data_IF_395170278840
#
_entry.id   IF_395170278840
#
_cell.length_a   1.000
_cell.length_b   1.000
_cell.length_c   1.000
_cell.angle_alpha   90.00
_cell.angle_beta   90.00
_cell.angle_gamma   90.00
#
_symmetry.space_group_name_H-M   'P 1'
#
loop_
_entity.id
_entity.type
_entity.pdbx_description
1 polymer ?
#
# COMPACT_ATOMS: atom_id res chain seq x y z
N UNK A 1 -4.42 -9.27 -24.58
CA UNK A 1 -4.85 -10.44 -23.68
C UNK A 1 -4.86 -9.66 -22.23
N UNK A 2 -5.33 -9.80 -21.48
CA UNK A 2 -5.21 -9.70 -20.29
C UNK A 2 -4.84 -10.35 -19.54
N UNK A 3 -4.27 -11.55 -19.59
CA UNK A 3 -3.23 -12.46 -18.39
C UNK A 3 -3.93 -13.04 -17.68
N UNK A 4 -5.19 -12.98 -17.32
CA UNK A 4 -5.61 -12.98 -16.14
C UNK A 4 -7.89 -12.91 -15.97
N UNK A 5 -8.49 -13.93 -15.50
CA UNK A 5 -9.74 -13.66 -15.35
C UNK A 5 -10.16 -14.21 -13.94
N UNK A 6 -11.46 -14.61 -13.73
CA UNK A 6 -11.66 -15.02 -12.24
C UNK A 6 -11.12 -16.01 -11.96
N UNK A 7 -11.02 -16.80 -12.18
CA UNK A 7 -10.43 -18.47 -12.12
C UNK A 7 -9.13 -18.38 -12.61
N UNK A 8 -8.59 -17.81 -13.50
CA UNK A 8 -7.28 -18.41 -13.92
C UNK A 8 -6.78 -17.22 -14.06
N UNK A 9 -5.38 -17.68 -14.68
CA UNK A 9 -4.32 -15.85 -14.97
C UNK A 9 -2.79 -16.94 -15.26
N UNK A 10 -2.43 -15.95 -16.03
CA UNK A 10 -0.76 -16.54 -16.53
C UNK A 10 0.19 -16.31 -15.34
N UNK A 11 1.27 -17.05 -15.16
CA UNK A 11 2.24 -16.77 -14.40
C UNK A 11 4.04 -17.65 -14.86
N UNK A 12 4.94 -17.33 -14.32
CA UNK A 12 5.82 -18.27 -14.46
C UNK A 12 6.64 -17.18 -15.97
N UNK A 13 6.54 -15.69 -15.24
CA UNK A 13 7.00 -14.49 -16.42
C UNK A 13 8.36 -14.95 -16.56
N UNK A 14 8.33 -14.85 -18.20
CA UNK A 14 10.23 -15.38 -18.88
C UNK A 14 11.00 -14.41 -18.42
N UNK A 15 12.54 -14.53 -17.95
CA UNK A 15 13.31 -13.53 -18.02
C UNK A 15 13.21 -12.05 -18.48
N UNK A 16 13.31 -12.57 -19.82
CA UNK A 16 13.36 -11.69 -21.13
C UNK A 16 12.26 -11.03 -20.98
N UNK A 17 11.39 -11.14 -20.47
CA UNK A 17 9.76 -11.11 -20.71
C UNK A 17 9.12 -9.72 -19.77
N UNK A 18 10.03 -9.12 -18.45
CA UNK A 18 10.12 -8.11 -17.43
C UNK A 18 11.62 -7.90 -17.04
N UNK A 19 11.40 -6.38 -16.94
CA UNK A 19 12.78 -5.81 -16.17
C UNK A 19 12.39 -5.06 -15.28
N UNK A 20 12.96 -5.28 -14.06
CA UNK A 20 12.96 -4.05 -12.95
C UNK A 20 13.50 -2.94 -13.39
N UNK A 21 12.51 -1.71 -12.94
CA UNK A 21 13.31 -0.56 -13.21
C UNK A 21 14.15 0.11 -12.21
N UNK A 22 15.51 0.97 -12.34
CA UNK A 22 16.34 0.78 -11.89
C UNK A 22 16.01 1.90 -10.76
N UNK A 23 16.56 2.12 -9.70
CA UNK A 23 16.67 2.75 -8.47
C UNK A 23 17.04 4.05 -8.77
N UNK A 24 16.36 5.37 -8.55
CA UNK A 24 17.21 6.64 -8.57
C UNK A 24 18.21 6.57 -7.43
N UNK A 25 19.12 7.91 -7.55
CA UNK A 25 20.16 7.42 -6.03
C UNK A 25 19.66 8.46 -5.09
N UNK A 26 18.69 7.70 -3.89
CA UNK A 26 17.97 8.62 -2.89
C UNK A 26 18.63 7.36 -1.60
N UNK A 27 18.53 8.25 -0.68
CA UNK A 27 18.75 8.02 0.59
C UNK A 27 20.37 7.45 1.20
N UNK A 28 20.67 7.44 2.08
CA UNK A 28 21.72 7.11 3.17
C UNK A 28 22.12 5.80 3.00
N UNK A 29 23.42 5.80 3.51
CA UNK A 29 24.03 4.30 3.50
C UNK A 29 23.80 3.60 4.86
N UNK A 30 23.87 5.22 5.91
CA UNK A 30 23.67 4.61 7.45
C UNK A 30 22.28 5.43 7.80
N UNK A 31 22.26 4.37 9.08
CA UNK A 31 20.72 4.75 9.65
C UNK A 31 21.43 6.17 10.81
N UNK A 32 20.33 6.76 10.69
CA UNK A 32 20.67 7.76 12.14
C UNK A 32 20.58 7.07 13.72
N UNK A 33 19.72 6.12 13.64
CA UNK A 33 19.48 5.56 14.51
C UNK A 33 20.82 3.66 14.84
N UNK A 34 21.43 3.52 14.83
CA UNK A 34 22.09 2.56 14.93
C UNK A 34 21.14 1.44 15.94
N UNK A 35 20.44 0.63 15.81
CA UNK A 35 19.70 0.07 17.13
C UNK A 35 18.51 -0.26 16.51
N UNK A 36 17.93 -1.35 17.02
CA UNK A 36 16.48 -1.28 17.19
C UNK A 36 14.96 -0.86 17.49
N UNK A 37 13.51 -0.59 17.13
CA UNK A 37 12.84 -0.23 17.46
C UNK A 37 12.44 -0.11 19.20
N UNK A 38 12.80 -1.15 19.62
CA UNK A 38 12.68 -1.37 21.17
C UNK A 38 14.09 -0.88 21.85
N UNK A 39 15.24 -0.36 21.56
CA UNK A 39 16.43 0.30 21.70
C UNK A 39 16.09 1.72 21.89
N UNK A 40 15.68 2.34 20.68
CA UNK A 40 15.23 3.51 20.39
C UNK A 40 13.84 3.94 21.45
N UNK A 41 12.35 2.80 21.40
CA UNK A 41 11.45 3.17 22.45
C UNK A 41 12.23 3.41 24.14
N UNK A 42 13.24 2.58 24.25
CA UNK A 42 14.22 2.63 25.62
C UNK A 42 14.67 4.01 25.70
N UNK A 43 15.27 4.50 24.87
CA UNK A 43 16.40 5.72 24.98
C UNK A 43 15.83 6.75 24.64
N UNK A 44 14.40 7.18 24.05
CA UNK A 44 13.82 8.41 23.76
C UNK A 44 13.54 9.44 24.28
N UNK A 45 13.51 8.93 25.87
CA UNK A 45 13.67 10.27 26.73
C UNK A 45 12.04 10.44 27.14
N UNK A 46 11.48 10.17 25.91
CA UNK A 46 9.61 10.29 25.82
C UNK A 46 8.68 8.60 25.56
N UNK A 47 8.80 8.13 26.08
CA UNK A 47 8.70 6.73 26.01
C UNK A 47 6.78 6.39 25.77
N UNK A 48 6.22 7.77 25.69
CA UNK A 48 4.85 7.84 25.27
C UNK A 48 4.67 8.04 23.97
N UNK A 49 5.16 9.32 23.22
CA UNK A 49 4.86 9.22 22.06
C UNK A 49 5.70 8.48 20.60
N UNK A 50 6.89 8.12 21.55
CA UNK A 50 7.52 6.87 21.13
C UNK A 50 7.25 5.63 20.64
N UNK A 51 6.36 5.38 21.62
CA UNK A 51 5.19 3.98 21.48
C UNK A 51 4.07 4.24 20.79
N UNK A 52 3.77 5.02 20.71
CA UNK A 52 2.46 5.46 19.85
C UNK A 52 3.00 5.58 18.43
N UNK A 53 4.03 6.09 17.83
CA UNK A 53 4.36 6.14 16.60
C UNK A 53 4.98 4.94 16.21
N UNK A 54 5.82 4.45 16.92
CA UNK A 54 6.42 2.84 16.59
C UNK A 54 5.98 1.87 16.53
N UNK A 55 4.63 1.52 17.33
CA UNK A 55 3.56 0.59 17.31
C UNK A 55 2.28 0.14 17.31
N UNK A 56 1.77 -0.27 16.23
CA UNK A 56 0.49 -0.65 15.60
C UNK A 56 0.11 -1.14 16.52
N UNK A 57 -1.55 -1.24 17.09
CA UNK A 57 -2.34 -2.34 17.88
C UNK A 57 -3.12 -3.08 16.29
N UNK A 58 -2.82 -4.26 16.85
CA UNK A 58 -3.29 -5.43 16.37
C UNK A 58 -3.72 -6.64 16.90
N UNK A 59 -4.28 -7.16 16.35
CA UNK A 59 -4.66 -9.20 17.10
C UNK A 59 -4.18 -10.15 16.40
N UNK A 60 -3.48 -10.96 17.24
CA UNK A 60 -2.72 -12.13 16.57
C UNK A 60 -3.33 -12.86 17.01
N UNK A 61 -3.86 -14.12 15.57
CA UNK A 61 -4.69 -14.88 15.65
C UNK A 61 -3.87 -16.14 16.14
N UNK A 62 -5.08 -16.52 17.14
CA UNK A 62 -4.45 -17.92 17.95
C UNK A 62 -4.63 -18.98 17.10
N UNK A 63 -4.97 -19.39 15.98
CA UNK A 63 -4.78 -20.29 15.33
C UNK A 63 -3.62 -20.25 14.35
N UNK A 64 -3.62 -19.40 13.48
CA UNK A 64 -2.03 -18.96 12.42
C UNK A 64 -1.01 -18.07 13.12
N UNK A 65 -1.14 -17.27 13.85
CA UNK A 65 -0.65 -16.26 14.17
C UNK A 65 -0.05 -15.17 13.56
N UNK A 66 -1.10 -14.87 12.54
CA UNK A 66 -1.17 -13.67 11.51
C UNK A 66 -1.24 -12.45 12.23
N UNK A 67 -1.04 -11.90 12.44
CA UNK A 67 -1.23 -10.11 13.22
C UNK A 67 -2.37 -9.59 12.06
N UNK A 68 -3.49 -9.57 12.61
CA UNK A 68 -4.30 -8.30 11.88
C UNK A 68 -4.73 -7.58 12.45
N UNK A 69 -5.24 -6.03 11.89
CA UNK A 69 -5.97 -5.19 11.85
C UNK A 69 -6.37 -5.07 13.41
N UNK A 70 -7.00 -4.13 14.50
CA UNK A 70 -7.39 -3.78 15.59
C UNK A 70 -8.92 -4.25 15.21
N UNK A 71 -9.49 -3.49 14.07
CA UNK A 71 -10.65 -3.70 13.88
C UNK A 71 -11.52 -4.94 13.11
N UNK A 72 -10.52 -5.58 13.07
CA UNK A 72 -10.92 -6.91 12.17
C UNK A 72 -11.40 -8.01 13.43
N UNK A 73 -12.82 -8.22 12.70
CA UNK A 73 -13.77 -9.80 13.99
C UNK A 73 -12.80 -11.11 13.11
N UNK A 74 -12.29 -11.41 11.90
CA UNK A 74 -12.27 -12.34 10.96
C UNK A 74 -10.31 -11.99 10.86
N UNK A 75 -9.57 -13.03 10.58
CA UNK A 75 -8.65 -13.64 10.31
C UNK A 75 -8.41 -13.11 9.11
N UNK A 76 -7.91 -12.27 8.43
CA UNK A 76 -7.81 -12.52 6.59
C UNK A 76 -6.98 -13.19 6.30
N UNK A 77 -6.25 -14.15 7.14
CA UNK A 77 -5.74 -15.58 6.38
C UNK A 77 -6.29 -16.96 6.18
N UNK A 78 -6.69 -17.08 7.69
CA UNK A 78 -7.28 -18.62 8.04
C UNK A 78 -9.00 -18.93 8.41
N UNK A 79 -9.61 -17.03 8.28
CA UNK A 79 -10.83 -16.77 8.53
C UNK A 79 -11.40 -17.05 10.03
N UNK A 80 -10.61 -17.32 11.12
CA UNK A 80 -10.57 -17.80 12.13
C UNK A 80 -11.02 -16.38 13.19
N UNK A 81 -12.84 -16.50 13.59
CA UNK A 81 -12.73 -15.12 14.60
C UNK A 81 -12.04 -14.79 15.49
N UNK A 82 -11.92 -13.29 15.81
CA UNK A 82 -10.71 -12.44 16.32
C UNK A 82 -11.42 -11.51 17.03
N UNK A 83 -12.39 -11.46 17.13
CA UNK A 83 -13.17 -9.98 18.07
C UNK A 83 -12.69 -9.90 18.95
N UNK A 84 -12.75 -11.33 19.66
CA UNK A 84 -12.10 -11.46 21.37
C UNK A 84 -11.08 -11.45 21.60
N UNK A 85 -10.54 -11.62 20.88
CA UNK A 85 -8.73 -11.39 20.81
C UNK A 85 -8.19 -10.39 21.37
N UNK A 86 -7.64 -10.56 22.30
CA UNK A 86 -6.72 -8.88 22.83
C UNK A 86 -6.11 -8.35 22.02
N UNK A 87 -5.77 -6.64 22.31
CA UNK A 87 -5.06 -5.96 21.27
C UNK A 87 -3.43 -5.98 21.89
N UNK A 88 -3.05 -6.79 20.90
CA UNK A 88 -1.21 -6.59 20.92
C UNK A 88 -0.57 -5.48 20.04
N UNK A 89 0.77 -5.34 20.20
CA UNK A 89 1.80 -4.01 19.71
C UNK A 89 2.38 -5.02 18.23
N UNK A 90 2.26 -4.49 16.88
CA UNK A 90 3.00 -4.80 16.26
C UNK A 90 4.12 -3.58 15.89
N UNK A 91 5.47 -3.53 15.48
CA UNK A 91 6.15 -2.58 14.86
C UNK A 91 5.79 -1.39 13.73
N UNK A 92 6.09 -0.49 13.87
CA UNK A 92 5.19 0.17 12.65
C UNK A 92 6.71 0.80 11.94
N UNK A 93 6.87 0.45 11.08
CA UNK A 93 7.71 0.38 9.83
C UNK A 93 7.70 1.69 9.23
N UNK A 94 6.71 2.17 9.24
CA UNK A 94 6.91 3.51 8.54
C UNK A 94 7.65 4.15 9.32
N UNK A 95 7.08 4.40 10.14
CA UNK A 95 7.24 5.46 11.10
C UNK A 95 8.93 5.42 11.49
N UNK A 96 9.68 3.95 11.77
CA UNK A 96 10.99 3.28 12.00
C UNK A 96 11.52 4.18 11.23
N UNK A 97 11.48 4.03 9.84
CA UNK A 97 11.87 4.60 8.77
C UNK A 97 11.96 6.55 8.82
N UNK A 98 11.41 6.79 9.02
CA UNK A 98 11.07 8.12 9.08
C UNK A 98 12.13 8.75 10.75
N UNK A 99 11.94 8.01 11.40
CA UNK A 99 13.02 8.15 12.42
C UNK A 99 14.71 7.63 12.30
N UNK A 100 14.95 6.90 10.98
CA UNK A 100 16.36 6.58 10.61
C UNK A 100 16.38 5.71 11.86
N UNK A 101 15.92 4.63 12.04
CA UNK A 101 16.21 3.53 13.08
C UNK A 101 16.98 2.11 12.06
N UNK A 102 18.08 1.58 12.77
CA UNK A 102 18.59 0.86 11.73
C UNK A 102 17.88 -0.17 11.46
N UNK A 103 16.93 -0.77 12.23
CA UNK A 103 16.71 -2.57 12.00
C UNK A 103 15.32 -2.76 13.14
N UNK A 104 14.87 -3.80 12.58
CA UNK A 104 13.72 -4.21 13.49
C UNK A 104 14.87 -5.56 14.70
N UNK A 105 14.23 -6.28 15.49
CA UNK A 105 14.66 -7.41 15.61
C UNK A 105 14.65 -8.64 14.82
N UNK A 106 14.18 -8.28 13.60
CA UNK A 106 14.51 -9.81 12.62
C UNK A 106 15.08 -9.19 11.43
N UNK A 107 15.10 -8.08 10.86
CA UNK A 107 15.97 -7.30 9.53
C UNK A 107 16.07 -5.90 9.53
N UNK A 108 17.20 -5.15 8.81
CA UNK A 108 17.13 -4.20 8.23
C UNK A 108 16.18 -3.31 7.70
N UNK A 109 15.91 -2.30 8.55
CA UNK A 109 14.97 -1.28 7.64
C UNK A 109 15.26 -0.02 6.87
N UNK A 110 16.03 -0.91 5.93
CA UNK A 110 16.48 -0.42 4.55
C UNK A 110 15.08 -0.21 3.82
N UNK A 111 15.15 0.73 2.83
CA UNK A 111 14.01 1.00 1.87
C UNK A 111 14.62 0.97 0.44
N UNK A 112 13.26 0.57 -0.89
CA UNK A 112 13.60 1.27 -2.22
C UNK A 112 12.80 2.49 -2.32
N UNK A 113 13.54 3.22 -2.18
CA UNK A 113 13.51 4.65 -2.20
C UNK A 113 13.17 5.22 -4.06
N UNK A 114 12.23 6.00 -4.41
CA UNK A 114 11.59 6.84 -5.52
C UNK A 114 11.72 8.35 -5.48
N UNK A 115 11.95 8.85 -4.36
CA UNK A 115 11.43 9.77 -3.96
C UNK A 115 11.60 10.35 -2.95
N UNK A 116 12.44 11.45 -2.35
CA UNK A 116 12.66 11.50 -0.81
C UNK A 116 12.64 13.18 -0.74
N UNK A 117 12.35 13.91 0.06
CA UNK A 117 12.40 15.39 0.85
C UNK A 117 12.34 15.16 2.07
N UNK A 118 12.38 16.38 2.78
CA UNK A 118 11.77 16.56 4.53
C UNK A 118 10.16 16.32 4.52
N UNK A 119 9.57 16.62 3.31
CA UNK A 119 8.13 16.96 3.75
C UNK A 119 7.58 15.45 3.20
N UNK A 120 8.09 14.40 2.05
CA UNK A 120 7.31 13.42 1.62
C UNK A 120 8.15 12.64 1.56
N UNK A 121 8.16 11.30 1.75
CA UNK A 121 8.55 10.00 0.82
C UNK A 121 8.08 9.00 0.12
N UNK A 122 8.66 8.61 -0.50
CA UNK A 122 7.79 8.10 -1.83
C UNK A 122 8.81 6.69 -2.45
N UNK A 123 8.62 4.94 -1.75
CA UNK A 123 8.95 4.00 -1.98
C UNK A 123 8.08 3.32 -2.77
N UNK A 124 9.18 1.94 -3.43
CA UNK A 124 8.45 0.56 -3.76
C UNK A 124 7.47 -0.15 -3.02
N UNK A 125 6.24 -0.21 -2.52
CA UNK A 125 5.71 -0.86 -2.01
C UNK A 125 6.41 -2.53 -1.34
N UNK A 126 6.54 -2.99 -0.75
CA UNK A 126 6.86 -4.11 -0.26
C UNK A 126 5.90 -5.45 -0.63
N UNK A 127 4.41 -5.25 -0.84
CA UNK A 127 3.34 -6.04 -1.08
C UNK A 127 2.69 -5.54 -2.38
N UNK A 128 3.79 -4.82 -3.62
CA UNK A 128 3.35 -4.30 -4.71
C UNK A 128 2.16 -5.39 -5.47
N UNK A 129 0.95 -4.91 -5.75
CA UNK A 129 0.08 -5.61 -6.71
C UNK A 129 0.69 -4.88 -7.94
N UNK A 130 1.12 -4.29 -8.78
CA UNK A 130 1.19 -3.80 -9.80
C UNK A 130 3.00 -3.77 -10.14
N UNK A 131 3.09 -3.63 -11.24
CA UNK A 131 4.53 -3.38 -11.03
C UNK A 131 5.36 -1.85 -10.90
N UNK A 132 4.43 -1.01 -11.04
CA UNK A 132 4.45 0.16 -10.81
C UNK A 132 3.19 0.24 -9.52
N UNK A 133 3.69 0.04 -7.86
CA UNK A 133 2.84 0.52 -6.77
C UNK A 133 3.95 0.95 -5.90
N UNK A 134 3.84 2.66 -5.49
CA UNK A 134 4.68 3.33 -4.67
C UNK A 134 3.64 3.29 -3.54
N UNK A 135 4.38 3.11 -1.88
CA UNK A 135 3.61 3.90 -0.89
C UNK A 135 4.48 5.07 -1.10
N UNK A 136 3.41 6.75 -0.42
CA UNK A 136 4.07 7.84 0.07
C UNK A 136 3.74 8.03 1.20
N UNK A 137 4.87 8.42 1.87
CA UNK A 137 3.96 8.74 3.62
C UNK A 137 4.10 10.65 3.43
N UNK A 138 3.45 11.22 4.66
CA UNK A 138 4.01 12.60 4.87
C UNK A 138 5.47 12.30 5.96
N UNK A 139 6.82 13.27 5.75
CA UNK A 139 7.43 13.28 6.78
C UNK A 139 7.74 13.73 7.53
N UNK A 140 6.80 15.17 7.86
CA UNK A 140 6.73 15.82 8.28
C UNK A 140 5.86 15.71 10.10
N UNK A 141 5.14 14.83 9.42
CA UNK A 141 3.76 14.69 10.59
C UNK A 141 3.58 13.23 10.91
N UNK A 142 3.16 13.05 11.80
CA UNK A 142 2.62 11.74 12.53
C UNK A 142 0.89 11.78 12.28
N UNK A 143 0.50 10.50 11.41
CA UNK A 143 -0.99 11.00 11.02
C UNK A 143 -1.20 9.30 11.23
N UNK A 144 -2.10 8.62 12.15
CA UNK A 144 -2.23 7.59 12.35
C UNK A 144 -3.12 6.77 10.68
N UNK A 145 -4.31 7.72 9.78
CA UNK A 145 -4.59 7.12 9.54
C UNK A 145 -5.42 8.21 8.98
N UNK A 146 -6.39 7.94 7.53
CA UNK A 146 -6.79 8.61 6.47
C UNK A 146 -7.93 9.89 7.49
N UNK A 147 -8.90 9.45 8.48
CA UNK A 147 -9.32 9.81 9.30
C UNK A 147 -8.90 11.23 9.82
N UNK A 148 -7.90 11.37 10.37
CA UNK A 148 -7.41 12.50 10.77
C UNK A 148 -7.16 13.57 9.90
N UNK A 149 -7.14 13.07 8.45
CA UNK A 149 -7.10 14.37 7.63
C UNK A 149 -8.59 15.44 7.77
N UNK A 150 -9.74 14.70 8.20
CA UNK A 150 -10.98 15.32 8.68
C UNK A 150 -11.23 16.58 9.73
N UNK A 151 -9.95 16.43 10.39
CA UNK A 151 -9.78 16.84 11.39
C UNK A 151 -9.26 18.66 11.07
N UNK A 152 -8.47 18.60 9.93
CA UNK A 152 -8.03 20.08 9.46
C UNK A 152 -8.13 19.56 7.70
N UNK A 153 -9.70 19.91 7.61
CA UNK A 153 -9.97 19.70 5.84
C UNK A 153 -9.01 20.08 5.17
N UNK A 154 -8.30 22.07 5.25
CA UNK A 154 -7.53 22.28 4.11
C UNK A 154 -6.47 21.61 3.96
N UNK A 155 -5.91 21.11 5.35
CA UNK A 155 -4.11 20.71 5.40
C UNK A 155 -4.10 19.27 4.77
N UNK A 156 -5.37 18.82 5.16
CA UNK A 156 -5.44 17.52 5.12
C UNK A 156 -5.26 17.12 3.16
N UNK A 157 -6.73 18.31 2.73
CA UNK A 157 -6.47 18.29 1.18
C UNK A 157 -5.34 18.42 0.28
N UNK A 158 -4.27 19.39 0.93
CA UNK A 158 -2.63 19.84 0.70
C UNK A 158 -1.92 18.59 1.05
N UNK A 159 -2.09 17.74 1.98
CA UNK A 159 -1.51 16.50 2.23
C UNK A 159 -1.49 15.80 1.32
N UNK A 160 -3.10 15.65 0.40
CA UNK A 160 -3.32 14.59 -0.36
C UNK A 160 -2.59 15.03 -1.61
N UNK A 161 -3.02 16.22 -2.15
CA UNK A 161 -2.15 16.48 -3.34
C UNK A 161 -0.73 16.47 -2.91
N UNK A 162 -0.25 16.57 -2.16
CA UNK A 162 1.60 16.40 -1.85
C UNK A 162 1.78 15.52 -2.04
N UNK A 163 1.02 14.26 -1.72
CA UNK A 163 1.43 12.88 -1.85
C UNK A 163 1.12 12.26 -3.32
N UNK A 164 -0.10 12.71 -3.72
CA UNK A 164 -0.56 12.06 -5.31
C UNK A 164 0.84 12.44 -6.00
N UNK A 165 0.89 13.72 -6.33
CA UNK A 165 1.83 14.48 -6.89
C UNK A 165 3.47 13.90 -7.06
N UNK A 166 4.09 13.82 -6.01
CA UNK A 166 5.04 13.31 -5.50
C UNK A 166 4.81 11.86 -6.13
N UNK A 167 4.33 10.65 -5.75
CA UNK A 167 4.18 9.72 -6.67
C UNK A 167 4.09 9.85 -8.61
N UNK A 168 3.08 10.43 -8.92
CA UNK A 168 3.01 11.21 -10.12
C UNK A 168 4.50 11.47 -10.78
N UNK A 169 5.26 12.67 -10.11
CA UNK A 169 6.52 12.68 -10.17
C UNK A 169 8.04 11.78 -10.31
N UNK A 170 7.79 10.62 -9.05
CA UNK A 170 8.61 9.61 -9.14
C UNK A 170 8.30 8.20 -10.31
N UNK A 171 7.07 7.97 -10.87
CA UNK A 171 6.01 7.46 -11.61
C UNK A 171 7.25 7.89 -13.05
N UNK A 172 6.96 9.12 -13.31
CA UNK A 172 7.53 10.20 -14.46
C UNK A 172 8.67 9.85 -14.68
N UNK A 173 9.86 10.01 -14.07
CA UNK A 173 11.37 10.21 -13.52
C UNK A 173 11.70 8.54 -13.77
N UNK A 174 10.90 7.77 -13.50
CA UNK A 174 11.77 6.45 -13.34
C UNK A 174 10.94 5.94 -14.19
N UNK A 175 9.57 5.30 -14.19
CA UNK A 175 9.15 4.37 -14.58
C UNK A 175 8.67 4.76 -16.13
N UNK A 176 8.37 5.63 -16.27
CA UNK A 176 7.74 6.13 -18.12
C UNK A 176 9.13 6.90 -18.36
N UNK A 177 10.50 7.35 -17.87
CA UNK A 177 11.36 7.35 -18.42
C UNK A 177 11.83 6.29 -19.01
N UNK A 178 11.65 4.83 -18.82
CA UNK A 178 12.45 3.43 -19.00
C UNK A 178 11.76 3.13 -20.41
N UNK A 179 12.31 3.36 -21.35
CA UNK A 179 11.45 2.83 -22.91
C UNK A 179 11.37 1.52 -22.78
N UNK A 180 12.36 0.94 -22.34
CA UNK A 180 12.30 -0.36 -23.01
C UNK A 180 11.16 -1.22 -21.29
N UNK A 181 10.79 -0.60 -20.66
CA UNK A 181 9.80 -0.97 -19.49
C UNK A 181 8.45 -0.54 -19.40
N UNK A 182 8.37 0.45 -20.56
CA UNK A 182 7.14 0.81 -21.14
C UNK A 182 6.66 0.40 -22.36
N UNK A 183 7.80 -0.39 -23.05
CA UNK A 183 7.26 -1.30 -23.98
C UNK A 183 6.75 -2.57 -23.87
N UNK A 184 7.76 -3.33 -22.58
CA UNK A 184 7.31 -4.45 -22.07
C UNK A 184 6.29 -4.49 -21.20
N UNK A 185 5.58 -3.29 -20.48
CA UNK A 185 4.63 -3.27 -18.94
C UNK A 185 3.79 -3.38 -19.98
N UNK A 186 3.83 -1.99 -20.65
CA UNK A 186 2.55 -0.58 -21.38
C UNK A 186 2.23 -1.02 -22.77
N UNK A 187 3.27 -1.95 -23.62
CA UNK A 187 3.11 -1.64 -24.94
C UNK A 187 2.90 -0.28 -25.72
N UNK A 188 3.60 0.85 -24.89
CA UNK A 188 3.85 2.11 -25.47
C UNK A 188 2.72 2.92 -25.24
N UNK A 189 1.90 2.39 -24.26
CA UNK A 189 0.23 3.19 -24.10
C UNK A 189 0.94 4.23 -23.17
N UNK A 190 0.18 5.24 -23.38
CA UNK A 190 0.09 6.79 -23.01
C UNK A 190 -0.89 6.37 -21.45
N UNK A 191 -0.36 6.53 -20.09
CA UNK A 191 -1.06 6.64 -19.52
C UNK A 191 -1.87 8.22 -18.75
N UNK A 192 -2.69 8.14 -18.93
CA UNK A 192 -3.20 9.38 -18.04
C UNK A 192 -2.49 9.77 -16.61
N UNK A 193 -2.34 11.11 -16.62
CA UNK A 193 -2.03 11.22 -15.02
C UNK A 193 -3.37 11.16 -13.52
N UNK A 194 -4.41 10.71 -14.45
CA UNK A 194 -5.63 10.09 -13.68
C UNK A 194 -5.97 8.74 -13.85
N UNK A 195 -5.28 8.15 -14.53
CA UNK A 195 -5.76 6.95 -14.66
C UNK A 195 -4.87 5.80 -13.63
N UNK A 196 -4.56 6.17 -12.59
CA UNK A 196 -3.94 5.18 -11.85
C UNK A 196 -5.01 4.94 -10.55
N UNK A 197 -4.75 3.49 -9.65
CA UNK A 197 -5.26 3.18 -8.53
C UNK A 197 -4.69 3.80 -7.11
N UNK A 198 -5.30 4.75 -6.70
CA UNK A 198 -4.96 5.08 -5.72
C UNK A 198 -6.30 5.47 -4.89
N UNK A 199 -5.33 5.37 -3.24
CA UNK A 199 -6.28 5.58 -2.06
C UNK A 199 -5.65 5.08 -0.59
N UNK A 200 -6.35 4.77 0.05
CA UNK A 200 -5.94 4.07 1.97
C UNK A 200 -6.04 3.52 2.12
N UNK A 201 -5.32 2.36 3.18
CA UNK A 201 -6.28 1.34 3.93
C UNK A 201 -6.92 1.84 5.26
N UNK A 202 -8.00 0.96 5.43
CA UNK A 202 -8.11 1.14 6.66
C UNK A 202 -8.81 0.13 7.58
N UNK A 203 -7.99 -0.71 8.85
CA UNK A 203 -7.34 0.40 9.46
C UNK A 203 -5.67 0.04 8.31
N UNK A 204 -4.50 0.66 8.63
CA UNK A 204 -3.76 0.84 7.73
C UNK A 204 -2.85 -0.05 8.77
N UNK A 205 -2.11 -1.02 7.59
CA UNK A 205 -0.78 -1.87 8.65
C UNK A 205 0.01 -1.40 8.92
N UNK A 206 0.58 -0.24 8.73
CA UNK A 206 1.21 0.69 9.25
C UNK A 206 0.54 1.60 10.08
N UNK A 207 0.57 2.17 11.08
CA UNK A 207 -0.17 3.51 11.68
C UNK A 207 0.70 4.67 11.80
N UNK A 208 0.80 5.10 10.43
CA UNK A 208 1.42 6.53 9.45
C UNK A 208 0.64 6.66 8.13
N UNK A 209 0.12 7.61 8.22
CA UNK A 209 -0.81 7.74 6.72
C UNK A 209 0.34 7.63 5.49
N UNK A 210 -0.06 7.06 4.83
CA UNK A 210 0.39 6.15 3.35
C UNK A 210 -0.62 6.01 2.50
N UNK A 211 -0.46 7.01 1.34
CA UNK A 211 -1.13 6.67 -0.14
C UNK A 211 -0.59 5.38 -0.73
N UNK A 212 -1.07 4.31 -1.13
CA UNK A 212 -1.11 3.51 -1.89
C UNK A 212 -1.27 4.40 -3.61
N UNK A 213 -0.13 4.02 -4.61
CA UNK A 213 -0.62 4.64 -5.65
C UNK A 213 -0.15 3.79 -6.34
N UNK A 214 -0.96 2.98 -7.30
CA UNK A 214 -0.76 1.50 -8.49
C UNK A 214 -1.46 2.34 -9.65
N UNK A 215 -0.51 1.99 -10.33
CA UNK A 215 -0.44 1.30 -12.27
C UNK A 215 -1.30 0.49 -12.22
N UNK A 216 -2.73 0.79 -13.00
CA UNK A 216 -3.63 0.21 -13.03
C UNK A 216 -3.26 -1.24 -13.59
N UNK A 217 -2.44 -1.37 -14.43
CA UNK A 217 -1.57 -3.09 -15.00
C UNK A 217 -0.98 -4.24 -13.82
N UNK A 218 -2.50 -4.31 -12.94
CA UNK A 218 -2.12 -5.60 -11.63
C UNK A 218 -1.30 -6.67 -12.62
N UNK A 219 -0.39 -6.95 -11.56
CA UNK A 219 -0.05 -8.61 -11.85
C UNK A 219 -1.21 -9.42 -12.14
N UNK A 220 -0.80 -10.77 -13.11
CA UNK A 220 -1.70 -11.34 -13.25
C UNK A 220 -2.98 -11.86 -12.47
N UNK A 221 -1.67 -12.66 -11.30
CA UNK A 221 -2.60 -13.04 -10.07
C UNK A 221 -3.41 -12.09 -9.19
N UNK A 222 -2.89 -10.81 -9.52
CA UNK A 222 -3.68 -9.78 -8.44
C UNK A 222 -4.52 -8.99 -9.01
N UNK A 223 -4.25 -9.37 -10.37
CA UNK A 223 -5.71 -8.82 -10.93
C UNK A 223 -6.84 -10.29 -10.93
N UNK A 224 -6.58 -11.71 -10.74
CA UNK A 224 -7.37 -12.72 -10.38
C UNK A 224 -8.20 -12.17 -8.96
N UNK A 225 -7.24 -12.03 -8.03
CA UNK A 225 -7.75 -11.79 -6.79
C UNK A 225 -8.78 -10.43 -6.60
N UNK A 226 -8.42 -9.67 -7.53
CA UNK A 226 -9.21 -8.15 -7.48
C UNK A 226 -10.72 -8.65 -7.94
N UNK A 227 -10.95 -9.57 -9.08
CA UNK A 227 -12.03 -10.02 -9.42
C UNK A 227 -12.74 -11.35 -8.80
N UNK A 228 -12.15 -11.45 -7.88
CA UNK A 228 -12.45 -12.32 -6.14
C UNK A 228 -13.01 -11.63 -5.17
N UNK A 229 -12.79 -10.03 -5.78
CA UNK A 229 -13.10 -9.18 -4.32
C UNK A 229 -12.02 -9.57 -2.74
N UNK A 230 -10.94 -10.18 -3.38
CA UNK A 230 -9.97 -10.18 -2.36
C UNK A 230 -9.33 -8.64 -2.18
N UNK A 231 -9.11 -7.85 -3.23
CA UNK A 231 -8.67 -6.22 -3.30
C UNK A 231 -9.11 -5.40 -3.09
N UNK A 232 -9.39 -4.50 -2.64
CA UNK A 232 -9.98 -2.92 -2.48
C UNK A 232 -11.48 -3.56 -2.21
N UNK A 233 -11.49 -4.35 -0.75
CA UNK A 233 -12.51 -4.99 0.03
C UNK A 233 -13.40 -3.33 0.76
N UNK A 234 -14.54 -3.46 0.19
CA UNK A 234 -15.26 -1.97 1.28
C UNK A 234 -15.11 -2.16 2.16
N UNK A 235 -15.42 -0.57 2.85
CA UNK A 235 -15.17 -0.10 4.29
C UNK A 235 -13.53 -0.63 4.24
N UNK A 236 -12.70 -1.31 3.74
CA UNK A 236 -11.10 -1.29 3.79
C UNK A 236 -10.28 -0.70 2.74
N UNK A 237 -10.62 -0.48 1.83
CA UNK A 237 -10.11 0.62 1.21
C UNK A 237 -10.66 1.66 0.66
N UNK A 238 -10.24 3.10 0.58
CA UNK A 238 -10.99 4.57 0.32
C UNK A 238 -10.29 5.27 -0.38
N UNK A 239 -10.79 5.12 -1.80
CA UNK A 239 -10.14 5.78 -3.19
C UNK A 239 -9.80 7.26 -2.43
N UNK A 240 -8.85 7.58 -3.38
CA UNK A 240 -8.23 8.96 -3.07
C UNK A 240 -9.20 9.76 -3.61
N UNK A 241 -10.35 9.67 -4.26
CA UNK A 241 -11.34 10.77 -4.93
C UNK A 241 -12.40 10.63 -3.75
N UNK A 242 -12.42 9.70 -3.24
CA UNK A 242 -13.56 9.69 -1.89
C UNK A 242 -12.82 11.03 -1.08
N UNK A 243 -11.59 10.57 -0.48
CA UNK A 243 -11.27 11.46 0.52
C UNK A 243 -11.07 12.74 0.14
N UNK A 244 -10.79 12.84 -1.18
CA UNK A 244 -10.05 14.50 -1.70
C UNK A 244 -11.67 15.32 -1.86
N UNK A 245 -12.62 14.55 -2.19
CA UNK A 245 -14.05 15.22 -2.63
C UNK A 245 -14.45 15.53 -1.06
N UNK A 246 -14.37 14.37 -0.10
CA UNK A 246 -15.00 14.88 1.20
C UNK A 246 -14.34 15.94 1.82
N UNK A 247 -12.64 16.09 2.01
CA UNK A 247 -12.26 17.20 2.32
C UNK A 247 -12.49 18.81 1.86
N UNK A 248 -12.63 18.52 0.27
CA UNK A 248 -12.87 19.54 -0.45
C UNK A 248 -14.59 20.23 0.45
N UNK A 249 -15.50 19.40 0.14
CA UNK A 249 -16.57 19.50 1.04
C UNK A 249 -16.83 20.00 2.34
N UNK A 250 -16.12 19.13 3.10
CA UNK A 250 -15.84 20.08 4.46
C UNK A 250 -14.92 21.62 4.54
N UNK A 251 -14.28 21.81 3.68
CA UNK A 251 -13.51 23.08 3.59
C UNK A 251 -15.03 24.00 2.94
N UNK A 252 -15.37 23.54 1.59
CA UNK A 252 -16.53 24.26 1.42
C UNK A 252 -17.76 25.06 2.25
N UNK A 253 -18.01 24.22 3.28
CA UNK A 253 -19.09 24.24 4.13
C UNK A 253 -18.48 24.86 5.29
N UNK A 254 -16.81 25.01 5.44
CA UNK A 254 -16.31 25.48 6.79
C UNK A 254 -16.67 24.75 7.95
N UNK A 255 -17.06 23.58 7.60
CA UNK A 255 -16.98 22.09 8.72
C UNK A 255 -16.09 21.48 8.92
N UNK A 256 -15.37 20.74 10.26
CA UNK A 256 -14.39 19.85 10.75
C UNK A 256 -15.29 18.53 11.36
N UNK A 257 -14.59 17.46 10.99
CA UNK A 257 -15.18 16.52 11.78
C UNK A 257 -14.63 16.36 13.27
N UNK A 258 -16.01 16.77 14.11
CA UNK A 258 -15.03 16.61 15.84
C UNK A 258 -14.11 15.22 16.06
N UNK A 259 -13.17 15.42 17.10
CA UNK A 259 -12.18 14.55 17.09
C UNK A 259 -12.61 12.95 17.56
N UNK A 260 -13.97 13.15 18.61
CA UNK A 260 -13.99 12.19 19.33
C UNK A 260 -15.40 11.59 18.00
N UNK A 261 -15.15 11.48 17.01
CA UNK A 261 -15.98 10.95 16.10
C UNK A 261 -14.93 10.00 15.39
N UNK A 262 -13.73 9.95 15.57
CA UNK A 262 -12.51 9.14 15.25
C UNK A 262 -12.36 7.89 15.59
N UNK A 263 -12.89 7.80 17.44
CA UNK A 263 -13.65 6.83 17.83
C UNK A 263 -14.62 5.93 17.13
N UNK A 264 -15.42 6.36 16.64
CA UNK A 264 -16.58 5.62 15.93
C UNK A 264 -15.65 4.09 15.18
N UNK A 265 -17.02 3.22 14.91
CA UNK A 265 -16.61 1.98 14.07
C UNK A 265 -16.49 2.68 12.47
N UNK A 266 -15.87 2.21 11.39
CA UNK A 266 -15.67 2.59 10.32
C UNK A 266 -17.15 3.04 9.91
N UNK A 267 -17.76 1.79 9.61
CA UNK A 267 -19.36 2.59 8.97
C UNK A 267 -19.99 3.19 9.48
N UNK A 268 -19.79 3.40 11.24
CA UNK A 268 -20.43 4.88 11.49
C UNK A 268 -19.88 6.02 10.84
N UNK A 269 -18.36 6.26 11.28
CA UNK A 269 -17.55 7.43 11.16
C UNK A 269 -18.19 7.37 9.31
N UNK A 270 -18.33 6.82 8.37
CA UNK A 270 -18.28 7.07 7.43
C UNK A 270 -20.03 7.58 7.23
N UNK A 271 -21.31 6.79 7.63
CA UNK A 271 -22.44 7.67 8.04
C UNK A 271 -21.97 9.35 7.93
N UNK A 272 -21.33 9.81 9.74
CA UNK A 272 -20.86 10.84 10.32
C UNK A 272 -20.10 11.40 9.07
N UNK A 273 -19.42 11.06 8.29
CA UNK A 273 -18.64 12.22 6.87
C UNK A 273 -19.47 12.20 6.05
N UNK A 274 -20.65 11.76 5.96
CA UNK A 274 -21.56 11.72 4.39
C UNK A 274 -22.58 12.89 5.37
N UNK A 275 -23.36 12.53 6.49
CA UNK A 275 -23.63 13.67 6.98
C UNK A 275 -23.23 15.60 6.60
N UNK A 276 -21.85 15.62 6.90
CA UNK A 276 -21.25 16.16 7.02
C UNK A 276 -20.49 16.88 5.57
N UNK A 277 -19.90 16.14 4.89
CA UNK A 277 -19.92 16.33 3.64
C UNK A 277 -20.29 16.45 2.45
N UNK A 278 -21.64 15.49 2.99
CA UNK A 278 -22.41 15.03 1.61
C UNK A 278 -21.79 14.25 0.52
N UNK A 279 -20.78 13.26 0.80
CA UNK A 279 -20.30 12.58 -0.21
C UNK A 279 -20.46 11.16 0.32
N UNK A 280 -20.91 10.24 -0.76
CA UNK A 280 -21.39 8.99 -0.40
C UNK A 280 -20.51 7.88 -0.60
N UNK A 281 -19.76 6.94 0.52
CA UNK A 281 -18.76 6.47 -0.02
C UNK A 281 -19.02 5.43 -1.02
N UNK A 282 -20.44 5.09 -1.05
CA UNK A 282 -20.83 3.57 -2.10
C UNK A 282 -20.48 4.29 -3.11
N UNK A 283 -20.95 4.90 -3.61
CA UNK A 283 -20.50 5.84 -4.75
C UNK A 283 -19.52 5.35 -5.32
N UNK A 284 -18.10 6.23 -4.58
CA UNK A 284 -16.78 6.48 -4.82
C UNK A 284 -16.25 4.59 -4.86
N UNK A 285 -16.20 4.22 -4.16
CA UNK A 285 -16.10 2.88 -3.67
C UNK A 285 -16.48 2.06 -5.29
N UNK A 286 -17.57 1.96 -5.50
CA UNK A 286 -18.37 1.21 -6.85
C UNK A 286 -17.74 1.65 -7.97
N UNK A 287 -17.88 2.74 -8.08
CA UNK A 287 -17.03 3.19 -9.36
C UNK A 287 -15.41 3.51 -9.36
N UNK A 288 -14.96 3.37 -8.45
CA UNK A 288 -13.13 2.90 -8.11
C UNK A 288 -13.16 1.60 -8.72
N UNK A 289 -13.84 0.70 -8.51
CA UNK A 289 -14.05 -0.81 -8.46
C UNK A 289 -14.37 -1.19 -10.27
N UNK A 290 -15.23 -0.34 -11.01
CA UNK A 290 -15.56 -0.46 -12.41
C UNK A 290 -14.20 0.28 -13.10
N UNK A 291 -13.63 1.52 -12.12
CA UNK A 291 -12.88 1.97 -12.72
C UNK A 291 -11.55 1.15 -12.86
N UNK A 292 -11.07 0.72 -12.06
CA UNK A 292 -10.24 -0.21 -12.06
C UNK A 292 -10.00 -1.61 -12.84
N UNK A 293 -11.14 -2.31 -13.42
CA UNK A 293 -11.24 -3.31 -14.11
C UNK A 293 -11.44 -2.42 -15.91
N UNK A 294 -11.68 -1.47 -15.81
CA UNK A 294 -11.58 -0.75 -17.17
C UNK A 294 -9.88 -0.43 -17.45
N UNK A 295 -9.73 0.00 -16.49
CA UNK A 295 -8.10 0.89 -17.00
C UNK A 295 -7.31 -0.57 -16.75
N UNK A 296 -7.51 -1.52 -15.85
CA UNK A 296 -6.62 -2.75 -16.55
C UNK A 296 -7.06 -3.29 -17.89
N UNK A 297 -8.57 -3.35 -18.70
CA UNK A 297 -8.47 -3.54 -19.50
C UNK A 297 -7.78 -2.81 -20.41
N UNK A 298 -8.02 -1.18 -20.59
CA UNK A 298 -7.15 -0.29 -21.45
C UNK A 298 -5.26 -0.30 -21.28
N UNK A 299 -4.55 -0.82 -20.40
CA UNK A 299 -3.39 -0.87 -20.51
C UNK A 299 -2.75 -1.95 -20.01
N UNK A 300 -3.19 -3.01 -19.74
CA UNK A 300 -2.36 -4.43 -19.42
C UNK A 300 -2.52 -4.82 -20.05
N UNK A 301 -1.29 -5.22 -20.20
CA UNK A 301 -0.63 -6.01 -21.85
C UNK A 301 0.51 -7.35 -20.85
N UNK A 302 -0.35 -8.48 -21.13
CA UNK A 302 0.21 -9.31 -20.63
C UNK A 302 -0.07 -10.82 -21.91
N UNK A 303 0.63 -11.06 -22.58
CA UNK A 303 0.60 -11.87 -23.54
C UNK A 303 1.06 -13.10 -23.51
N UNK A 304 0.68 -14.68 -23.84
CA UNK A 304 0.90 -15.78 -22.84
C UNK A 304 2.44 -16.23 -23.58
N UNK A 305 2.90 -15.91 -24.85
CA UNK A 305 4.20 -15.84 -25.28
C UNK A 305 5.42 -15.31 -24.05
N UNK A 306 4.79 -13.78 -23.06
CA UNK A 306 5.33 -14.08 -22.02
C UNK A 306 5.98 -14.85 -20.69
N UNK A 307 5.16 -16.16 -20.64
CA UNK A 307 4.63 -16.97 -19.68
C UNK A 307 4.78 -18.22 -19.63
N UNK A 308 5.34 -18.58 -18.51
CA UNK A 308 5.34 -20.25 -18.85
C UNK A 308 4.00 -21.25 -18.55
N UNK A 309 3.34 -20.63 -17.85
CA UNK A 309 2.28 -21.66 -16.74
C UNK A 309 0.60 -20.58 -17.33
N UNK A 310 0.07 -21.42 -17.25
CA UNK A 310 -1.78 -20.90 -17.14
C UNK A 310 -2.04 -21.50 -15.60
N UNK A 311 -2.19 -20.89 -15.11
CA UNK A 311 -2.93 -21.51 -13.45
C UNK A 311 -4.16 -21.32 -13.33
N UNK A 312 -5.23 -22.10 -13.00
CA UNK A 312 -6.72 -22.52 -13.13
C UNK A 312 -7.02 -22.80 -11.74
N UNK A 313 -8.09 -22.03 -11.14
CA UNK A 313 -8.53 -22.91 -10.03
C UNK A 313 -9.54 -23.33 -10.46
N UNK A 314 -9.69 -24.90 -9.73
CA UNK A 314 -10.69 -26.09 -9.46
C UNK A 314 -11.99 -25.40 -9.07
N UNK A 315 -12.88 -26.41 -8.94
CA UNK A 315 -14.35 -26.42 -8.40
C UNK A 315 -14.62 -26.60 -6.99
N UNK A 316 -12.93 -27.49 -6.50
CA UNK A 316 -12.73 -27.70 -5.50
C UNK A 316 -11.81 -26.82 -4.51
N UNK A 317 -11.56 -25.77 -5.32
CA UNK A 317 -10.61 -24.87 -4.35
C UNK A 317 -8.98 -25.51 -4.45
N UNK A 318 -8.87 -25.86 -5.30
CA UNK A 318 -7.12 -26.45 -6.07
C UNK A 318 -6.86 -25.84 -7.39
N UNK A 319 -5.51 -25.27 -6.71
CA UNK A 319 -4.67 -24.41 -8.32
C UNK A 319 -4.25 -25.65 -8.84
N UNK A 320 -4.36 -25.67 -10.21
CA UNK A 320 -3.85 -26.54 -11.40
C UNK A 320 -2.59 -25.95 -12.00
N UNK A 321 -1.69 -25.93 -12.18
CA UNK A 321 -0.65 -25.54 -13.35
C UNK A 321 -0.62 -26.28 -14.35
N UNK A 322 -0.54 -25.23 -15.42
CA UNK A 322 -0.64 -25.96 -17.26
C UNK A 322 0.89 -25.30 -17.41
N UNK A 323 1.77 -26.25 -18.25
CA UNK A 323 2.96 -25.58 -18.71
C UNK A 323 2.47 -25.37 -20.25
N UNK A 324 2.97 -24.04 -20.59
CA UNK A 324 1.88 -23.60 -21.86
C UNK A 324 2.17 -24.42 -23.15
N UNK A 325 3.55 -24.45 -22.97
CA UNK A 325 4.31 -25.81 -24.45
C UNK A 325 4.35 -26.51 -24.58
N UNK A 326 4.24 -27.72 -23.17
CA UNK A 326 3.73 -29.10 -23.19
C UNK A 326 2.60 -29.52 -22.77
N UNK A 327 2.51 -28.26 -22.26
CA UNK A 327 0.54 -28.89 -21.80
C UNK A 327 0.03 -29.79 -21.10
N UNK A 328 1.45 -29.87 -19.98
CA UNK A 328 1.50 -30.85 -18.99
C UNK A 328 0.65 -30.47 -17.82
N UNK A 329 0.06 -30.86 -17.17
CA UNK A 329 -0.85 -30.25 -16.13
C UNK A 329 -0.55 -30.73 -14.59
N UNK A 330 -0.99 -30.41 -13.76
CA UNK A 330 -0.71 -30.91 -11.87
C UNK A 330 -0.76 -29.61 -11.31
N UNK A 331 -1.33 -30.51 -9.82
CA UNK A 331 -1.51 -29.54 -8.31
C UNK A 331 -0.98 -28.72 -7.99
N UNK A 332 -0.99 -27.64 -7.66
CA UNK A 332 0.38 -26.97 -6.72
C UNK A 332 -0.30 -26.38 -5.72
N UNK A 333 0.14 -26.00 -4.50
CA UNK A 333 -0.16 -25.11 -4.01
C UNK A 333 0.10 -23.65 -3.86
N UNK A 334 -1.53 -22.75 -3.96
CA UNK A 334 -2.01 -21.52 -4.05
C UNK A 334 -0.68 -20.29 -3.58
N UNK A 335 -0.54 -20.79 -2.20
CA UNK A 335 0.51 -19.68 -2.06
C UNK A 335 1.94 -19.56 -2.08
N UNK A 336 2.49 -20.42 -2.25
CA UNK A 336 3.61 -20.79 -3.09
C UNK A 336 4.04 -20.07 -4.29
N UNK A 337 2.94 -20.60 -4.86
CA UNK A 337 2.90 -19.57 -6.26
C UNK A 337 2.87 -18.04 -6.49
N UNK A 338 1.27 -17.94 -5.50
CA UNK A 338 1.61 -16.47 -5.31
C UNK A 338 2.74 -15.45 -4.86
N UNK A 339 3.77 -16.91 -3.93
CA UNK A 339 5.11 -15.92 -3.25
C UNK A 339 6.00 -15.47 -4.33
N UNK A 340 6.02 -16.49 -5.07
CA UNK A 340 6.67 -17.03 -6.45
C UNK A 340 6.61 -16.05 -7.44
N UNK A 341 5.29 -15.94 -8.08
CA UNK A 341 4.77 -14.67 -8.91
C UNK A 341 5.21 -13.67 -8.06
N UNK A 342 4.99 -12.67 -6.89
CA UNK A 342 5.21 -11.31 -6.32
C UNK A 342 6.71 -11.42 -6.44
N UNK A 343 7.41 -12.48 -6.29
CA UNK A 343 8.94 -11.99 -6.27
C UNK A 343 9.39 -11.56 -7.42
N UNK A 344 9.11 -12.36 -8.75
CA UNK A 344 9.53 -11.91 -9.78
C UNK A 344 9.17 -11.08 -10.15
N UNK A 345 8.30 -10.46 -10.09
CA UNK A 345 7.43 -8.94 -10.83
C UNK A 345 7.71 -7.78 -10.04
N UNK A 346 8.05 -7.84 -8.52
CA UNK A 346 8.22 -7.11 -7.92
C UNK A 346 9.03 -6.08 -8.04
N UNK A 347 9.23 -4.53 -7.98
CA UNK A 347 10.23 -3.65 -8.03
C UNK A 347 11.38 -3.70 -7.02
N UNK A 348 10.48 -4.05 -5.76
CA UNK A 348 11.01 -3.76 -4.40
C UNK A 348 12.16 -4.41 -4.22
N UNK A 349 13.32 -4.02 -3.82
CA UNK A 349 14.58 -4.71 -3.76
C UNK A 349 15.35 -5.43 -4.65
N UNK A 350 14.88 -5.15 -5.73
CA UNK A 350 15.32 -5.76 -7.24
C UNK A 350 16.17 -4.95 -8.21
N UNK A 351 16.68 -4.91 -8.87
CA UNK A 351 17.94 -4.75 -9.62
C UNK A 351 19.19 -4.54 -9.19
N UNK A 352 19.95 -4.58 -10.19
CA UNK A 352 21.74 -4.20 -9.80
C UNK A 352 22.00 -2.72 -9.89
N UNK A 353 23.13 -1.93 -9.13
CA UNK A 353 22.93 -2.63 -8.00
C UNK A 353 22.99 -1.41 -6.72
N UNK A 354 21.36 -0.40 -7.12
CA UNK A 354 21.60 0.67 -6.20
C UNK A 354 20.95 -0.34 -4.59
N UNK A 355 21.48 -0.28 -3.90
CA UNK A 355 21.06 -1.12 -2.26
C UNK A 355 19.91 -0.49 -1.96
N UNK A 356 19.32 -0.85 -1.12
CA UNK A 356 18.19 -0.28 0.24
C UNK A 356 18.79 0.65 0.70
N UNK A 357 18.40 1.54 0.82
CA UNK A 357 18.93 2.86 1.89
C UNK A 357 18.01 3.35 2.82
N UNK A 358 18.95 3.90 3.54
CA UNK A 358 17.79 4.85 4.73
C UNK A 358 17.59 5.74 3.93
N UNK A 359 16.38 6.82 4.73
CA UNK A 359 15.50 7.87 4.49
C UNK A 359 16.55 8.84 4.71
N UNK A 360 17.21 9.78 3.76
CA UNK A 360 18.36 11.20 3.73
C UNK A 360 17.78 12.08 4.97
N UNK A 361 16.52 12.12 5.53
CA UNK A 361 16.10 13.32 6.49
C UNK A 361 15.27 13.03 7.60
N UNK A 362 15.97 11.66 7.92
CA UNK A 362 15.41 11.43 9.34
C UNK A 362 15.03 12.44 10.11
N UNK A 363 14.15 12.22 11.39
CA UNK A 363 14.04 13.61 12.79
C UNK A 363 13.28 12.62 13.52
N UNK A 364 14.52 13.15 14.76
CA UNK A 364 14.46 12.66 16.34
C UNK A 364 12.84 12.68 16.33
N UNK A 365 12.44 12.11 17.05
CA UNK A 365 10.61 12.51 17.63
C UNK A 365 10.58 13.68 18.36
N UNK A 366 11.26 14.08 18.83
CA UNK A 366 10.75 15.57 19.26
C UNK A 366 10.74 16.45 18.36
N UNK A 367 10.97 16.49 17.01
CA UNK A 367 10.92 16.94 15.65
C UNK A 367 9.66 16.73 14.81
N UNK A 368 9.27 15.69 14.93
CA UNK A 368 8.21 14.86 14.68
C UNK A 368 6.95 15.64 14.91
N UNK A 369 6.12 16.40 14.12
CA UNK A 369 4.59 16.86 14.39
C UNK A 369 3.65 15.56 14.59
N UNK A 370 2.89 15.99 15.49
CA UNK A 370 1.94 15.50 16.36
C UNK A 370 0.73 16.16 16.46
N UNK A 371 0.50 17.51 15.99
CA UNK A 371 -0.63 18.09 15.76
C UNK A 371 -1.97 17.35 15.68
N UNK A 372 -2.19 16.68 14.23
CA UNK A 372 -3.09 16.28 14.18
C UNK A 372 -3.60 15.16 15.04
N UNK A 373 -2.59 14.45 16.03
CA UNK A 373 -2.99 13.55 17.14
C UNK A 373 -3.40 14.61 19.22
N UNK A 374 -2.82 15.80 18.59
CA UNK A 374 -3.17 16.37 19.92
C UNK A 374 -4.14 17.29 19.76
N UNK A 375 -5.32 17.22 18.79
CA UNK A 375 -6.67 17.61 18.56
C UNK A 375 -7.78 16.37 19.47
N UNK A 376 -7.06 15.39 19.21
CA UNK A 376 -7.82 13.98 20.04
C UNK A 376 -7.95 14.14 21.47
N UNK A 377 -6.78 14.68 22.15
CA UNK A 377 -6.72 14.44 23.79
C UNK A 377 -7.30 15.89 24.03
#
# INVERSE_FOLDING_TARGET
>A
MKGAGANYFLGGIKKSAYRCVNRPPCGKQTALFDGTITDYINASGNGGKSKTMLLNNVKVCPKCAKPNGYTLCMCNQCRTDISDVPLTTSPNLFSAFLLGIARTEKFDLKLSFRAESEEVLVFDDPLALSPLHFCAIPAKHFIPDWRYLTLFPESGLQLCKLLENSCLAAAQESFFADKVWNKVVLNDAHVSPNDFLTGFNFPPSQNQLHIQFMLPVLMPHQYMLFLRGIHFTHQRFFPLGFVVESLTKLCEKKVKVPAEHLNLPIDAFIVKLRELSGVDYDTYHSNFMQNADRLYSKYAFWPKEKFTYEYTLTKEEQLERKHLESGQCETTDEKAVFEAEKRVLQNYGKGEPSPLTYYSFPKAIDKMDFSYMESVV
#
